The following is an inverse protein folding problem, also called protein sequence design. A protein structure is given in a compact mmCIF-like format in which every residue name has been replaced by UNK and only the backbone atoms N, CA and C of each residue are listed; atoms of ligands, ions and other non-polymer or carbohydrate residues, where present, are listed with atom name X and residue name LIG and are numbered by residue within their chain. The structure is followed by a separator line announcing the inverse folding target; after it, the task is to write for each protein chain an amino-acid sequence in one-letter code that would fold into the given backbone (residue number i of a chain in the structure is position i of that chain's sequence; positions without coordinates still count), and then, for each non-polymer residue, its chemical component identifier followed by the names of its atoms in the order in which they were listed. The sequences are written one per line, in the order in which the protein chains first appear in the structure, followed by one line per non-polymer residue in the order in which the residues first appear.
data_IF_558673232675
#
_entry.id   IF_558673232675
#
_cell.length_a   1.000
_cell.length_b   1.000
_cell.length_c   1.000
_cell.angle_alpha   90.00
_cell.angle_beta   90.00
_cell.angle_gamma   90.00
#
_symmetry.space_group_name_H-M   'P 1'
#
loop_
_entity.id
_entity.type
_entity.pdbx_description
1 polymer ?
#
# COMPACT_ATOMS: atom_id res chain seq x y z
N UNK A 1 -99.28 84.29 30.54
CA UNK A 1 -99.64 83.21 31.34
C UNK A 1 -100.23 81.85 31.15
N UNK A 2 -99.24 81.02 31.32
CA UNK A 2 -98.79 79.31 30.95
C UNK A 2 -97.54 78.94 31.47
N UNK A 3 -97.47 78.71 32.16
CA UNK A 3 -95.40 78.43 32.67
C UNK A 3 -95.46 76.59 32.54
N UNK A 4 -94.99 76.06 31.65
CA UNK A 4 -94.36 75.21 31.95
C UNK A 4 -93.30 74.42 32.81
N UNK A 5 -93.48 73.71 33.44
CA UNK A 5 -92.22 73.20 34.53
C UNK A 5 -91.00 72.27 33.84
N UNK A 6 -89.58 73.06 33.90
CA UNK A 6 -89.05 71.97 33.23
C UNK A 6 -87.99 71.53 34.94
N UNK A 7 -87.99 69.88 34.59
CA UNK A 7 -87.01 69.39 35.64
C UNK A 7 -85.95 69.15 35.77
N UNK A 8 -85.21 69.77 36.77
CA UNK A 8 -83.59 69.72 36.76
C UNK A 8 -83.23 68.39 37.14
N UNK A 9 -82.20 67.80 36.50
CA UNK A 9 -81.65 66.92 36.44
C UNK A 9 -80.25 67.19 37.28
N UNK A 10 -79.97 66.87 38.37
CA UNK A 10 -79.30 67.87 39.31
C UNK A 10 -77.96 67.08 39.00
N UNK A 11 -76.87 68.15 38.74
CA UNK A 11 -75.36 67.77 38.38
C UNK A 11 -75.20 67.87 40.11
N UNK A 12 -74.59 66.72 40.73
CA UNK A 12 -73.42 66.70 41.76
C UNK A 12 -72.47 66.11 40.97
N UNK A 13 -71.60 67.21 41.05
CA UNK A 13 -70.15 66.86 41.06
C UNK A 13 -69.91 66.55 42.45
N UNK A 14 -69.19 65.31 42.24
CA UNK A 14 -68.68 64.97 43.74
C UNK A 14 -66.79 64.59 42.50
N UNK A 15 -65.65 65.24 43.22
CA UNK A 15 -64.56 65.44 43.12
C UNK A 15 -63.98 64.19 43.86
N UNK A 16 -63.48 63.00 43.31
CA UNK A 16 -62.58 62.25 43.70
C UNK A 16 -61.44 62.07 42.91
N UNK A 17 -60.29 63.19 42.25
CA UNK A 17 -59.04 62.14 42.38
C UNK A 17 -58.66 61.02 42.37
N UNK A 18 -59.22 59.91 41.67
CA UNK A 18 -58.09 58.80 41.22
C UNK A 18 -57.27 59.36 40.45
N UNK A 19 -56.01 58.86 40.98
CA UNK A 19 -54.58 59.15 39.96
C UNK A 19 -54.63 58.07 39.15
N UNK A 20 -54.81 58.88 37.44
CA UNK A 20 -54.88 57.61 36.64
C UNK A 20 -53.40 57.04 36.40
N UNK A 21 -53.09 55.56 37.43
CA UNK A 21 -51.77 55.21 37.42
C UNK A 21 -51.74 54.82 35.56
N UNK A 22 -50.75 56.06 35.25
CA UNK A 22 -50.13 55.18 33.52
C UNK A 22 -49.46 53.95 33.54
N UNK A 23 -50.03 53.57 33.35
CA UNK A 23 -49.11 51.86 32.77
C UNK A 23 -48.71 51.82 32.43
N UNK A 24 -46.99 52.17 32.52
CA UNK A 24 -45.67 52.65 31.46
C UNK A 24 -45.87 51.21 31.49
N UNK A 25 -45.79 50.96 29.82
CA UNK A 25 -45.98 49.62 29.09
C UNK A 25 -44.18 49.82 28.99
N UNK A 26 -43.93 48.64 29.59
CA UNK A 26 -42.71 49.17 29.77
C UNK A 26 -41.72 48.30 28.70
N UNK A 27 -41.07 49.40 27.46
CA UNK A 27 -40.47 48.66 26.58
C UNK A 27 -39.86 47.41 26.74
N UNK A 28 -39.66 46.35 26.90
CA UNK A 28 -38.93 45.16 26.87
C UNK A 28 -37.67 45.51 25.78
N UNK A 29 -36.69 45.93 26.81
CA UNK A 29 -35.08 46.07 25.78
C UNK A 29 -35.11 44.37 25.49
N UNK A 30 -35.13 44.15 23.95
CA UNK A 30 -34.93 43.30 23.30
C UNK A 30 -33.08 43.01 23.63
N UNK A 31 -33.10 42.42 24.33
CA UNK A 31 -31.65 41.64 24.82
C UNK A 31 -30.82 41.23 23.16
N UNK A 32 -30.03 41.56 22.75
CA UNK A 32 -28.92 41.59 21.93
C UNK A 32 -27.78 40.04 22.01
N UNK A 33 -27.84 39.90 23.37
CA UNK A 33 -26.78 39.10 23.74
C UNK A 33 -26.71 37.96 23.44
N UNK A 34 -28.20 37.22 23.52
CA UNK A 34 -28.69 36.16 22.32
C UNK A 34 -27.80 35.87 20.96
N UNK A 35 -28.20 37.21 20.28
CA UNK A 35 -28.24 37.09 18.48
C UNK A 35 -26.28 37.09 18.61
N UNK A 36 -25.97 37.78 19.56
CA UNK A 36 -24.06 37.84 19.51
C UNK A 36 -23.77 36.23 19.55
N UNK A 37 -24.38 35.19 20.73
CA UNK A 37 -24.14 34.56 21.28
C UNK A 37 -24.41 33.70 19.80
N UNK A 38 -25.59 33.41 19.45
CA UNK A 38 -25.55 32.98 18.05
C UNK A 38 -25.17 32.59 17.26
N UNK A 39 -24.59 34.11 16.62
CA UNK A 39 -23.21 34.46 15.57
C UNK A 39 -22.03 33.83 16.10
N UNK A 40 -21.57 34.35 17.08
CA UNK A 40 -20.46 33.21 17.60
C UNK A 40 -20.26 31.95 17.09
N UNK A 41 -21.88 31.07 17.97
CA UNK A 41 -21.68 29.38 17.25
C UNK A 41 -21.68 29.19 16.00
N UNK A 42 -22.20 30.16 15.18
CA UNK A 42 -22.08 30.04 14.03
C UNK A 42 -21.06 29.90 13.19
N UNK A 43 -20.00 31.43 13.31
CA UNK A 43 -18.55 30.89 13.27
C UNK A 43 -17.42 30.17 13.74
N UNK A 44 -17.79 29.94 14.87
CA UNK A 44 -17.36 28.52 15.43
C UNK A 44 -17.49 26.92 14.60
N UNK A 45 -18.86 27.12 14.46
CA UNK A 45 -18.83 25.92 13.53
C UNK A 45 -18.40 25.59 12.29
N UNK A 46 -18.24 27.02 11.69
CA UNK A 46 -17.62 26.83 10.33
C UNK A 46 -16.43 26.54 10.38
N UNK A 47 -15.51 27.43 11.68
CA UNK A 47 -14.06 27.01 11.36
C UNK A 47 -13.95 25.61 12.18
N UNK A 48 -15.01 25.18 12.71
CA UNK A 48 -14.75 23.13 13.41
C UNK A 48 -14.60 22.61 12.14
N UNK A 49 -15.68 22.78 11.22
CA UNK A 49 -16.07 22.01 10.23
C UNK A 49 -15.23 22.40 9.04
N UNK A 50 -14.18 23.40 8.66
CA UNK A 50 -13.19 23.62 8.03
C UNK A 50 -12.18 22.71 8.52
N UNK A 51 -11.62 23.09 10.00
CA UNK A 51 -10.09 22.07 10.48
C UNK A 51 -11.01 20.60 10.25
N UNK A 52 -12.06 19.72 10.72
CA UNK A 52 -12.05 18.57 10.57
C UNK A 52 -11.92 18.19 9.04
N UNK A 53 -12.23 19.36 7.86
CA UNK A 53 -12.09 19.02 6.36
C UNK A 53 -10.51 18.44 6.40
N UNK A 54 -9.88 19.55 6.46
CA UNK A 54 -8.26 19.86 6.28
C UNK A 54 -7.34 18.70 7.28
N UNK A 55 -7.81 18.49 8.60
CA UNK A 55 -7.35 16.80 8.82
C UNK A 55 -7.50 15.85 8.60
N UNK A 56 -8.37 15.78 7.83
CA UNK A 56 -8.87 14.72 7.02
C UNK A 56 -7.98 14.32 5.49
N UNK A 57 -7.83 16.01 4.95
CA UNK A 57 -6.99 15.84 3.69
C UNK A 57 -5.43 15.67 3.95
N UNK A 58 -5.61 16.01 5.55
CA UNK A 58 -4.13 16.12 5.69
C UNK A 58 -3.71 14.36 5.75
N UNK A 59 -4.49 13.55 6.62
CA UNK A 59 -4.24 12.26 6.66
C UNK A 59 -4.31 11.71 5.11
N UNK A 60 -5.13 11.76 4.42
CA UNK A 60 -4.92 11.15 3.08
C UNK A 60 -3.68 11.81 2.37
N UNK A 61 -3.19 13.00 2.88
CA UNK A 61 -1.80 13.59 1.63
C UNK A 61 -0.51 12.90 2.70
N UNK A 62 -0.97 11.91 3.85
CA UNK A 62 0.24 11.96 4.93
C UNK A 62 0.24 10.36 4.55
N UNK A 63 -1.09 9.92 4.03
CA UNK A 63 -0.83 8.19 3.41
C UNK A 63 -0.39 8.66 1.63
N UNK A 64 -0.85 9.34 1.25
CA UNK A 64 -0.07 9.18 -0.33
C UNK A 64 1.21 9.50 -0.49
N UNK A 65 1.97 10.41 0.27
CA UNK A 65 3.43 10.68 0.83
C UNK A 65 3.78 8.75 1.18
N UNK A 66 3.31 8.47 2.18
CA UNK A 66 4.33 7.00 2.55
C UNK A 66 3.66 6.05 1.17
N UNK A 67 2.88 6.22 0.40
CA UNK A 67 3.27 5.17 -0.74
C UNK A 67 3.42 5.56 -1.88
N UNK A 68 4.22 6.75 -1.82
CA UNK A 68 4.78 7.23 -3.02
C UNK A 68 6.12 6.95 -2.46
N UNK A 69 6.59 7.04 -1.29
CA UNK A 69 7.89 6.42 -0.56
C UNK A 69 8.13 4.98 -1.19
N UNK A 70 7.29 4.08 -0.54
CA UNK A 70 7.54 3.03 -0.48
C UNK A 70 7.87 2.42 -2.32
N UNK A 71 6.58 3.43 -3.37
CA UNK A 71 7.26 2.52 -4.75
C UNK A 71 8.15 3.53 -5.27
N UNK A 72 8.83 4.33 -4.59
CA UNK A 72 10.44 4.76 -4.81
C UNK A 72 11.08 3.64 -4.54
N UNK A 73 11.35 3.27 -3.26
CA UNK A 73 11.98 2.22 -2.80
C UNK A 73 11.26 0.65 -3.28
N UNK A 74 10.91 0.57 -3.78
CA UNK A 74 10.40 -0.44 -4.60
C UNK A 74 11.00 -0.22 -6.19
N UNK A 75 11.15 0.63 -6.74
CA UNK A 75 11.88 1.12 -8.35
C UNK A 75 13.10 1.20 -7.80
N UNK A 76 14.11 1.40 -6.52
CA UNK A 76 15.39 1.62 -6.46
C UNK A 76 15.81 -0.04 -6.33
N UNK A 77 14.92 -0.64 -5.72
CA UNK A 77 15.08 -2.17 -5.63
C UNK A 77 14.81 -2.72 -6.96
N UNK A 78 14.10 -2.63 -7.67
CA UNK A 78 14.41 -3.15 -8.82
C UNK A 78 15.49 -2.68 -9.75
N UNK A 79 15.82 -1.45 -9.95
CA UNK A 79 16.95 -0.77 -10.79
C UNK A 79 18.02 -1.67 -9.95
N UNK A 80 18.49 -1.30 -8.66
CA UNK A 80 19.08 -2.61 -8.31
C UNK A 80 19.67 -4.19 -8.52
N UNK A 81 18.06 -4.81 -8.35
CA UNK A 81 18.18 -5.85 -9.41
C UNK A 81 18.66 -6.10 -10.83
N UNK A 82 18.23 -5.18 -11.65
CA UNK A 82 18.54 -4.73 -12.66
C UNK A 82 20.09 -4.64 -13.38
N UNK A 83 20.40 -3.92 -12.19
CA UNK A 83 22.16 -3.69 -12.14
C UNK A 83 23.00 -4.75 -11.39
N UNK A 84 22.56 -5.52 -10.44
CA UNK A 84 23.35 -6.83 -10.08
C UNK A 84 23.44 -7.87 -11.50
N UNK A 85 21.91 -7.87 -11.96
CA UNK A 85 21.85 -9.11 -12.82
C UNK A 85 22.73 -8.89 -13.86
N UNK A 86 23.15 -7.31 -14.69
CA UNK A 86 23.72 -6.96 -15.28
C UNK A 86 25.44 -7.13 -15.42
N UNK A 87 25.62 -7.11 -13.95
CA UNK A 87 26.45 -7.31 -13.47
C UNK A 87 27.12 -8.75 -13.10
N UNK A 88 26.12 -9.44 -12.98
CA UNK A 88 26.33 -11.33 -13.10
C UNK A 88 26.00 -12.04 -14.61
N UNK A 89 25.76 -10.98 -15.67
CA UNK A 89 25.94 -11.43 -16.82
C UNK A 89 27.22 -10.73 -17.13
N UNK A 90 27.83 -10.06 -16.41
CA UNK A 90 28.90 -9.29 -17.07
C UNK A 90 30.04 -10.12 -16.56
N UNK A 91 30.07 -10.77 -15.60
CA UNK A 91 31.24 -11.78 -14.80
C UNK A 91 30.63 -12.79 -15.71
N UNK A 92 29.47 -13.66 -15.72
CA UNK A 92 28.92 -14.89 -16.30
C UNK A 92 29.64 -15.06 -17.59
N UNK A 93 29.56 -13.72 -18.14
CA UNK A 93 30.25 -14.02 -20.03
C UNK A 93 31.71 -14.26 -19.85
N UNK A 94 32.18 -14.88 -20.41
CA UNK A 94 33.32 -15.86 -20.64
C UNK A 94 34.09 -14.78 -20.47
N UNK A 95 34.23 -13.48 -20.66
CA UNK A 95 35.28 -12.68 -21.28
C UNK A 95 35.96 -12.12 -19.88
N UNK A 96 35.67 -12.35 -18.60
CA UNK A 96 35.92 -12.41 -17.57
C UNK A 96 36.96 -13.70 -17.35
N UNK A 97 36.55 -14.86 -17.46
CA UNK A 97 37.63 -16.05 -17.24
C UNK A 97 38.98 -15.75 -18.49
N UNK A 98 38.43 -15.26 -19.48
CA UNK A 98 39.21 -15.31 -20.96
C UNK A 98 40.39 -14.31 -20.52
N UNK A 99 39.96 -13.49 -19.81
CA UNK A 99 40.90 -11.51 -19.42
C UNK A 99 41.81 -12.73 -18.29
N UNK A 100 41.40 -13.50 -17.36
CA UNK A 100 42.17 -14.10 -15.96
C UNK A 100 42.67 -15.13 -16.68
N UNK A 101 42.57 -15.56 -17.40
CA UNK A 101 43.22 -16.65 -18.52
C UNK A 101 44.35 -16.49 -19.18
N UNK A 102 44.40 -14.91 -19.93
CA UNK A 102 45.27 -14.39 -20.88
C UNK A 102 46.60 -14.10 -19.73
N UNK A 103 45.62 -13.08 -18.90
CA UNK A 103 46.55 -12.38 -18.00
C UNK A 103 47.58 -13.02 -16.62
N UNK A 104 46.66 -13.87 -16.28
CA UNK A 104 47.49 -14.85 -14.86
C UNK A 104 48.02 -15.89 -15.34
N UNK A 105 47.28 -16.64 -16.19
CA UNK A 105 47.81 -18.01 -16.96
C UNK A 105 48.35 -17.62 -18.14
N UNK A 106 48.50 -16.38 -18.55
CA UNK A 106 49.52 -16.57 -20.02
C UNK A 106 48.90 -17.25 -21.14
N UNK A 107 47.89 -17.69 -21.05
CA UNK A 107 46.64 -18.44 -21.93
C UNK A 107 46.96 -17.64 -23.63
N UNK A 108 47.45 -17.92 -24.69
CA UNK A 108 47.04 -17.76 -25.63
C UNK A 108 46.01 -18.37 -26.64
N UNK A 109 46.05 -17.27 -27.94
CA UNK A 109 44.63 -18.63 -28.15
C UNK A 109 45.68 -19.43 -29.40
N UNK A 110 45.27 -20.33 -29.87
CA UNK A 110 45.77 -21.34 -30.72
C UNK A 110 46.31 -20.98 -32.11
N UNK A 111 47.16 -20.82 -33.01
CA UNK A 111 47.48 -20.41 -34.15
C UNK A 111 46.82 -21.18 -34.93
N UNK A 112 45.96 -20.79 -36.39
CA UNK A 112 45.92 -21.59 -37.49
C UNK A 112 46.38 -23.10 -37.48
N UNK A 113 47.80 -23.15 -37.42
CA UNK A 113 47.74 -23.82 -37.90
C UNK A 113 48.17 -25.12 -36.90
N UNK A 114 47.97 -24.78 -35.15
CA UNK A 114 48.22 -25.74 -34.22
C UNK A 114 46.72 -26.15 -33.90
N UNK A 115 45.65 -25.93 -34.85
CA UNK A 115 44.31 -26.51 -34.99
C UNK A 115 43.82 -27.39 -35.83
N UNK A 116 43.75 -28.38 -35.10
CA UNK A 116 43.69 -29.62 -36.05
C UNK A 116 42.38 -30.43 -36.10
N UNK A 117 41.56 -30.15 -37.01
CA UNK A 117 39.98 -30.42 -37.37
C UNK A 117 40.04 -32.11 -37.80
N UNK A 118 39.57 -32.93 -36.84
CA UNK A 118 39.38 -34.20 -37.32
C UNK A 118 37.58 -34.68 -37.82
N UNK A 119 37.64 -34.83 -38.55
CA UNK A 119 36.63 -35.27 -39.05
C UNK A 119 35.86 -37.27 -38.44
N UNK A 120 35.02 -37.07 -38.09
CA UNK A 120 34.78 -38.17 -37.45
C UNK A 120 33.20 -38.24 -38.30
N UNK A 121 33.28 -39.92 -38.74
CA UNK A 121 32.03 -40.77 -39.52
C UNK A 121 30.73 -40.29 -38.26
N UNK A 122 29.57 -40.15 -38.32
CA UNK A 122 28.46 -39.87 -37.72
C UNK A 122 27.71 -41.21 -37.26
N UNK A 123 27.99 -42.11 -37.69
CA UNK A 123 27.74 -43.28 -37.78
C UNK A 123 28.16 -44.03 -36.80
N UNK A 124 29.77 -43.90 -36.44
CA UNK A 124 30.51 -44.02 -35.58
C UNK A 124 30.36 -43.69 -34.25
N UNK A 125 29.80 -42.59 -34.02
CA UNK A 125 29.65 -41.78 -33.18
C UNK A 125 28.07 -42.13 -32.53
N UNK A 126 27.32 -42.63 -33.50
CA UNK A 126 26.07 -42.64 -32.89
C UNK A 126 26.16 -44.59 -32.16
N UNK A 127 27.20 -45.22 -32.90
CA UNK A 127 27.36 -46.29 -32.11
C UNK A 127 28.04 -46.04 -30.94
N UNK A 128 28.60 -45.09 -30.85
CA UNK A 128 29.72 -44.91 -29.55
C UNK A 128 28.29 -44.62 -28.41
N UNK A 129 27.93 -43.30 -28.69
CA UNK A 129 26.90 -42.61 -27.67
C UNK A 129 25.90 -43.60 -27.30
N UNK A 130 25.31 -44.51 -28.18
CA UNK A 130 24.47 -45.61 -27.48
C UNK A 130 25.24 -46.65 -26.73
N UNK A 131 26.24 -47.03 -27.17
CA UNK A 131 27.27 -47.58 -26.36
C UNK A 131 27.20 -47.06 -24.61
N UNK A 132 28.04 -46.20 -24.78
CA UNK A 132 28.32 -45.28 -23.23
C UNK A 132 27.13 -44.96 -22.49
N UNK A 133 25.91 -44.51 -23.34
CA UNK A 133 24.37 -45.02 -22.54
C UNK A 133 24.00 -45.99 -22.41
N UNK A 134 24.13 -47.05 -22.52
CA UNK A 134 23.47 -48.25 -22.03
C UNK A 134 24.76 -48.80 -21.37
N UNK A 135 25.69 -48.77 -21.62
CA UNK A 135 26.93 -49.04 -20.22
C UNK A 135 26.63 -47.85 -18.96
N UNK A 136 26.14 -46.85 -18.91
CA UNK A 136 25.44 -46.00 -17.95
C UNK A 136 24.72 -46.34 -17.21
N UNK A 137 23.26 -46.26 -17.89
CA UNK A 137 22.55 -47.24 -17.61
C UNK A 137 22.24 -48.74 -17.23
N UNK A 138 23.24 -49.59 -17.44
CA UNK A 138 23.55 -50.43 -16.53
C UNK A 138 24.24 -50.30 -15.08
N UNK A 139 25.50 -49.24 -15.03
CA UNK A 139 26.02 -48.85 -13.63
C UNK A 139 24.61 -48.65 -13.15
N UNK A 140 24.11 -47.42 -13.67
CA UNK A 140 22.91 -46.97 -12.70
C UNK A 140 21.28 -47.95 -12.17
N UNK A 141 21.54 -48.92 -13.12
CA UNK A 141 20.54 -50.01 -12.73
C UNK A 141 21.22 -50.70 -11.42
N UNK A 142 22.37 -51.20 -11.49
CA UNK A 142 23.03 -51.80 -10.20
C UNK A 142 23.48 -51.22 -9.13
N UNK A 143 23.31 -50.28 -9.07
CA UNK A 143 23.53 -49.13 -8.17
C UNK A 143 22.15 -48.75 -7.61
N UNK A 144 21.15 -48.61 -7.80
CA UNK A 144 20.18 -48.52 -8.13
C UNK A 144 19.25 -49.94 -7.16
N UNK A 145 19.56 -51.16 -7.86
CA UNK A 145 18.90 -52.31 -7.48
C UNK A 145 19.67 -52.59 -6.23
N UNK A 146 20.46 -52.44 -5.63
CA UNK A 146 21.51 -52.64 -4.56
C UNK A 146 20.69 -51.94 -3.36
N UNK A 147 20.46 -50.69 -3.94
CA UNK A 147 19.24 -49.66 -2.66
C UNK A 147 18.35 -50.06 -2.53
N UNK A 148 17.70 -50.54 -4.19
CA UNK A 148 16.04 -51.02 -3.39
C UNK A 148 15.82 -51.98 -2.76
N UNK A 149 17.19 -53.03 -2.73
CA UNK A 149 16.58 -54.56 -2.05
C UNK A 149 17.40 -54.04 -0.68
N UNK A 150 17.63 -52.71 -0.23
CA UNK A 150 17.89 -52.87 1.24
C UNK A 150 16.63 -51.92 1.66
N UNK A 151 16.41 -51.03 0.87
CA UNK A 151 15.42 -50.65 1.51
C UNK A 151 14.03 -51.08 1.30
N UNK A 152 13.29 -51.70 0.74
CA UNK A 152 12.58 -52.93 0.45
C UNK A 152 12.73 -53.77 2.03
N UNK A 153 13.97 -54.65 1.74
CA UNK A 153 14.12 -55.67 3.15
C UNK A 153 13.38 -55.01 4.45
N UNK A 154 14.27 -53.55 4.83
CA UNK A 154 13.83 -53.18 5.62
C UNK A 154 12.16 -52.59 6.03
N UNK A 155 11.65 -52.28 4.98
CA UNK A 155 10.26 -52.15 5.55
C UNK A 155 9.43 -53.53 5.15
N UNK A 156 9.83 -54.29 4.68
CA UNK A 156 9.46 -55.78 5.23
C UNK A 156 9.66 -56.45 6.51
N UNK A 157 10.51 -56.64 7.02
CA UNK A 157 11.32 -56.84 8.52
C UNK A 157 10.04 -56.05 9.10
N UNK A 158 10.11 -54.62 9.20
CA UNK A 158 9.14 -54.16 9.72
C UNK A 158 7.75 -54.38 9.94
N UNK A 159 7.14 -55.49 9.21
CA UNK A 159 5.88 -55.97 8.69
C UNK A 159 5.79 -57.21 9.65
N UNK A 160 7.11 -57.87 10.24
CA UNK A 160 6.94 -59.26 11.12
C UNK A 160 7.48 -58.65 12.45
N UNK A 161 7.25 -57.65 12.80
CA UNK A 161 7.57 -57.38 14.37
C UNK A 161 6.31 -56.63 14.99
N UNK A 162 5.23 -58.02 15.26
CA UNK A 162 4.42 -57.66 15.71
C UNK A 162 4.54 -59.40 17.12
#
# INVERSE_FOLDING_TARGET
MIVARKNYNNAIENHQQYEEKKVKKKKVKRSYRFEKIVLGIGVITVLSLSLMLLTRFAAVTEVRHRVNHLNKQLEQLETQKEHLRIEVERVSKSRWIEKEAIERLSMQYPLPEQVLYIHVDPTEIAKLSHQLQSNQEQLDFKNSSNNIFGETLNRFLGFFRI
#
